data_IF_303419634036
#
_entry.id   IF_303419634036
#
_cell.length_a   1.000
_cell.length_b   1.000
_cell.length_c   1.000
_cell.angle_alpha   90.00
_cell.angle_beta   90.00
_cell.angle_gamma   90.00
#
_symmetry.space_group_name_H-M   'P 1'
#
loop_
_entity.id
_entity.type
_entity.pdbx_description
1 polymer ?
#
# COMPACT_ATOMS: atom_id res chain seq x y z
N UNK A 1 -14.82 0.81 15.46
CA UNK A 1 -13.83 2.23 14.53
C UNK A 1 -14.93 2.68 13.29
N UNK A 2 -15.61 2.75 13.35
CA UNK A 2 -16.22 3.42 12.59
C UNK A 2 -17.46 5.14 12.94
N UNK A 3 -17.04 5.18 14.37
CA UNK A 3 -17.85 5.94 14.92
C UNK A 3 -17.09 7.44 15.46
N UNK A 4 -15.86 7.64 15.27
CA UNK A 4 -15.42 8.71 14.66
C UNK A 4 -15.15 9.53 13.24
N UNK A 5 -16.56 9.78 12.34
CA UNK A 5 -16.44 9.99 11.00
C UNK A 5 -16.47 11.80 11.46
N UNK A 6 -15.42 12.45 10.76
CA UNK A 6 -15.63 13.60 10.82
C UNK A 6 -16.79 14.66 10.99
N UNK A 7 -18.04 14.07 11.55
CA UNK A 7 -19.37 14.47 11.64
C UNK A 7 -20.01 14.12 12.79
N UNK A 8 -19.60 13.44 13.20
CA UNK A 8 -20.44 13.07 14.79
C UNK A 8 -19.84 14.13 15.61
N UNK A 9 -21.06 14.28 16.71
CA UNK A 9 -21.11 15.17 17.18
C UNK A 9 -20.86 14.69 18.74
N UNK A 10 -20.97 15.75 20.14
CA UNK A 10 -20.41 14.86 21.64
C UNK A 10 -21.98 14.12 21.71
N UNK A 11 -23.43 14.28 21.16
CA UNK A 11 -24.55 13.87 21.64
C UNK A 11 -24.63 12.58 21.12
N UNK A 12 -23.90 12.70 19.54
CA UNK A 12 -24.16 10.87 18.84
C UNK A 12 -22.78 10.39 19.49
N UNK A 13 -21.58 10.50 20.41
CA UNK A 13 -21.14 9.68 20.94
C UNK A 13 -22.10 9.24 22.44
N UNK A 14 -22.02 10.36 23.36
CA UNK A 14 -23.08 10.08 24.62
C UNK A 14 -24.14 8.86 24.05
N UNK A 15 -25.17 8.98 22.97
CA UNK A 15 -25.94 8.21 22.77
C UNK A 15 -25.52 6.96 22.24
N UNK A 16 -24.45 6.88 21.81
CA UNK A 16 -23.68 5.72 21.41
C UNK A 16 -23.13 4.83 22.67
N UNK A 17 -22.27 5.84 23.65
CA UNK A 17 -22.22 5.28 24.69
C UNK A 17 -23.46 4.68 25.82
N UNK A 18 -24.36 4.99 25.77
CA UNK A 18 -25.18 5.39 26.87
C UNK A 18 -25.91 3.75 25.97
N UNK A 19 -26.63 3.32 24.49
CA UNK A 19 -26.91 2.48 24.17
C UNK A 19 -26.09 1.05 24.26
N UNK A 20 -24.70 1.58 24.61
CA UNK A 20 -23.31 0.31 24.63
C UNK A 20 -22.73 0.14 25.80
N UNK A 21 -23.53 0.60 26.97
CA UNK A 21 -22.86 1.03 28.31
C UNK A 21 -22.25 -0.39 28.99
N UNK A 22 -23.51 -1.40 28.68
CA UNK A 22 -23.19 -3.05 29.08
C UNK A 22 -22.44 -3.41 28.37
N UNK A 23 -22.26 -3.45 27.15
CA UNK A 23 -21.36 -4.38 26.57
C UNK A 23 -20.11 -3.76 26.61
N UNK A 24 -19.70 -2.22 26.99
CA UNK A 24 -18.37 -2.10 27.05
C UNK A 24 -17.88 -2.32 28.70
N UNK A 25 -18.96 -2.07 29.14
CA UNK A 25 -18.53 -2.74 30.97
C UNK A 25 -18.12 -4.66 30.66
N UNK A 26 -19.17 -5.29 30.43
CA UNK A 26 -18.80 -6.38 29.95
C UNK A 26 -16.91 -6.55 29.57
N UNK A 27 -16.65 -5.65 28.82
CA UNK A 27 -16.28 -6.26 27.68
C UNK A 27 -14.69 -5.81 28.39
N UNK A 28 -14.47 -4.99 28.83
CA UNK A 28 -13.24 -4.44 30.23
C UNK A 28 -13.40 -4.93 31.42
N UNK A 29 -14.65 -5.90 31.81
CA UNK A 29 -14.31 -6.92 33.11
C UNK A 29 -13.77 -7.83 32.36
N UNK A 30 -14.24 -8.58 30.89
CA UNK A 30 -13.54 -10.02 30.06
C UNK A 30 -12.12 -9.54 29.97
N UNK A 31 -11.81 -8.10 29.83
CA UNK A 31 -10.25 -7.96 29.47
C UNK A 31 -9.21 -7.98 30.75
N UNK A 32 -9.85 -7.09 32.14
CA UNK A 32 -9.43 -7.10 33.44
C UNK A 32 -8.82 -8.26 33.76
N UNK A 33 -9.88 -9.51 33.37
CA UNK A 33 -9.54 -11.23 33.49
C UNK A 33 -8.71 -11.62 32.75
N UNK A 34 -8.07 -10.87 32.21
CA UNK A 34 -7.36 -12.31 30.71
C UNK A 34 -5.95 -11.38 30.90
N UNK A 35 -5.11 -12.04 32.04
CA UNK A 35 -3.83 -11.49 32.05
C UNK A 35 -3.07 -11.66 30.97
N UNK A 36 -2.99 -12.23 30.07
CA UNK A 36 -2.31 -12.17 28.56
C UNK A 36 -2.81 -10.61 28.25
N UNK A 37 -4.13 -10.57 27.65
CA UNK A 37 -4.24 -9.24 27.38
C UNK A 37 -3.83 -8.34 27.69
N UNK A 38 -4.12 -8.01 29.44
CA UNK A 38 -3.56 -7.08 30.20
C UNK A 38 -2.04 -6.91 30.09
N UNK A 39 -1.06 -7.85 29.68
CA UNK A 39 0.66 -8.12 29.46
C UNK A 39 0.81 -7.49 28.55
N UNK A 40 -0.18 -8.08 27.44
CA UNK A 40 0.40 -7.87 25.90
C UNK A 40 -0.08 -5.95 25.93
N UNK A 41 -1.30 -5.61 25.98
CA UNK A 41 -1.32 -3.84 26.48
C UNK A 41 -0.48 -3.19 27.18
N UNK A 42 -0.12 -3.61 28.53
CA UNK A 42 0.97 -2.66 29.01
C UNK A 42 2.42 -2.45 28.53
N UNK A 43 2.93 -3.88 28.26
CA UNK A 43 3.81 -4.28 27.75
C UNK A 43 4.60 -4.01 26.30
N UNK A 44 3.87 -3.56 25.71
CA UNK A 44 3.68 -3.33 24.29
C UNK A 44 2.52 -2.36 23.40
N UNK A 45 1.40 -2.75 23.75
CA UNK A 45 1.15 -1.59 22.79
C UNK A 45 0.58 -0.47 23.14
N UNK A 46 0.56 0.30 25.01
CA UNK A 46 0.44 1.13 25.29
C UNK A 46 1.42 1.89 25.48
N UNK A 47 3.04 1.75 25.29
CA UNK A 47 4.35 2.06 25.29
C UNK A 47 4.35 2.28 23.68
N UNK A 48 3.86 1.84 22.77
CA UNK A 48 3.71 2.22 21.45
C UNK A 48 3.31 2.99 20.86
N UNK A 49 1.70 3.72 21.78
CA UNK A 49 1.13 4.86 21.31
C UNK A 49 2.32 6.36 21.58
N UNK A 50 3.17 6.56 22.59
CA UNK A 50 3.96 7.31 22.27
C UNK A 50 4.79 7.50 21.66
N UNK A 51 4.72 6.65 21.12
CA UNK A 51 6.13 6.54 19.60
C UNK A 51 5.32 7.35 18.72
N UNK A 52 4.22 6.15 18.14
CA UNK A 52 4.11 6.65 16.78
C UNK A 52 2.85 8.06 16.91
N UNK A 53 2.36 8.37 18.16
CA UNK A 53 2.38 9.76 18.24
C UNK A 53 3.47 10.40 17.78
N UNK A 54 4.18 10.30 18.64
CA UNK A 54 6.02 11.55 18.27
C UNK A 54 5.96 11.87 16.59
N UNK A 55 5.99 10.61 16.47
CA UNK A 55 6.03 9.69 14.63
C UNK A 55 4.56 11.11 13.50
N UNK A 56 3.84 10.81 14.32
CA UNK A 56 2.66 11.28 13.40
C UNK A 56 2.74 12.39 13.60
N UNK A 57 3.28 13.47 15.02
CA UNK A 57 3.41 15.04 14.61
C UNK A 57 4.34 15.17 14.22
N UNK A 58 5.13 14.23 14.44
CA UNK A 58 7.03 15.04 13.54
C UNK A 58 6.42 14.83 11.77
N UNK A 59 6.38 14.07 11.61
CA UNK A 59 6.01 13.47 10.09
C UNK A 59 7.38 13.35 9.64
N UNK A 60 7.25 13.19 8.00
CA UNK A 60 8.25 13.23 7.30
C UNK A 60 8.30 13.95 6.37
N UNK A 61 9.74 14.74 5.98
CA UNK A 61 10.27 15.77 5.22
C UNK A 61 10.40 15.12 3.62
N UNK A 62 9.46 15.76 2.64
CA UNK A 62 9.69 15.87 1.21
C UNK A 62 10.25 16.72 0.26
N UNK A 63 10.38 16.13 -0.53
CA UNK A 63 11.00 16.87 -1.67
C UNK A 63 10.22 17.35 -3.25
N UNK A 64 9.15 18.61 -2.89
CA UNK A 64 8.45 18.61 -3.83
C UNK A 64 9.04 18.84 -5.24
N UNK A 65 10.19 19.65 -5.80
CA UNK A 65 11.63 19.78 -6.52
C UNK A 65 11.51 18.00 -7.29
N UNK A 66 11.29 17.02 -6.66
CA UNK A 66 11.82 15.70 -6.43
C UNK A 66 10.53 15.31 -7.39
N UNK A 67 9.71 15.00 -6.31
CA UNK A 67 7.94 15.35 -6.85
C UNK A 67 7.23 15.78 -8.60
N UNK A 68 7.74 16.80 -8.52
CA UNK A 68 7.94 17.39 -9.83
C UNK A 68 8.58 17.18 -11.10
N UNK A 69 9.47 16.75 -10.38
CA UNK A 69 10.64 16.15 -11.27
C UNK A 69 10.31 15.29 -11.91
N UNK A 70 10.06 13.84 -11.39
CA UNK A 70 9.22 12.54 -11.31
C UNK A 70 7.68 12.33 -12.07
N UNK A 71 6.94 13.61 -11.63
CA UNK A 71 5.83 14.23 -12.39
C UNK A 71 5.95 13.90 -13.61
N UNK A 72 6.73 14.65 -14.35
CA UNK A 72 6.90 15.37 -15.81
C UNK A 72 7.38 13.99 -16.38
N UNK A 73 8.09 13.12 -15.97
CA UNK A 73 8.87 12.03 -16.17
C UNK A 73 7.26 10.87 -16.47
N UNK A 74 6.67 10.45 -15.51
CA UNK A 74 5.42 10.16 -15.40
C UNK A 74 4.36 10.40 -16.28
N UNK A 75 4.15 11.90 -16.39
CA UNK A 75 2.65 12.00 -17.66
C UNK A 75 3.56 12.23 -18.96
N UNK A 76 5.26 12.12 -19.53
CA UNK A 76 5.43 11.98 -20.38
C UNK A 76 5.37 10.51 -20.79
N UNK A 77 5.18 9.75 -20.22
CA UNK A 77 5.50 7.84 -20.23
C UNK A 77 4.01 7.92 -20.38
N UNK A 78 2.86 8.32 -19.93
CA UNK A 78 1.76 8.23 -20.38
C UNK A 78 0.91 8.42 -21.62
N UNK A 79 1.39 9.78 -21.89
CA UNK A 79 1.49 9.92 -22.69
C UNK A 79 1.50 9.13 -24.33
N UNK A 80 2.86 8.99 -23.95
CA UNK A 80 3.67 8.05 -25.47
C UNK A 80 2.82 6.69 -25.00
N UNK A 81 2.45 6.00 -23.94
CA UNK A 81 2.10 4.84 -23.97
C UNK A 81 0.27 4.81 -24.52
N UNK A 82 -0.28 5.99 -24.30
CA UNK A 82 -1.95 6.58 -25.03
C UNK A 82 -1.25 6.50 -26.39
N UNK A 83 -0.28 7.18 -27.16
CA UNK A 83 0.23 7.38 -28.37
C UNK A 83 -0.03 6.27 -29.14
N UNK A 84 0.70 5.11 -28.38
CA UNK A 84 1.60 4.00 -29.08
C UNK A 84 -0.33 2.59 -29.04
N UNK A 85 -0.68 3.22 -28.06
CA UNK A 85 -2.25 2.42 -28.03
C UNK A 85 -3.01 3.11 -28.83
N UNK A 86 -3.46 4.20 -28.84
CA UNK A 86 -4.06 4.76 -30.19
C UNK A 86 -3.71 4.43 -31.78
N UNK A 87 -2.69 4.74 -32.04
CA UNK A 87 -2.00 3.98 -33.31
C UNK A 87 -2.33 2.79 -33.59
N UNK A 88 -2.17 1.36 -32.95
CA UNK A 88 -2.82 0.44 -33.12
C UNK A 88 -4.30 0.17 -33.14
N UNK A 89 -4.80 0.93 -32.10
CA UNK A 89 -6.11 0.62 -32.20
C UNK A 89 -7.29 1.84 -32.82
N UNK A 90 -6.36 2.74 -33.71
CA UNK A 90 -6.95 3.78 -34.38
C UNK A 90 -8.51 4.69 -33.53
N UNK A 91 -9.17 4.19 -32.75
CA UNK A 91 -10.04 4.97 -31.75
C UNK A 91 -9.48 5.31 -30.84
N UNK A 92 -9.99 6.59 -30.18
CA UNK A 92 -9.99 6.77 -28.56
C UNK A 92 -10.68 6.36 -27.52
N UNK A 93 -10.52 5.87 -26.81
CA UNK A 93 -11.78 5.04 -25.62
C UNK A 93 -10.80 5.08 -24.16
N UNK A 94 -12.20 4.96 -23.35
CA UNK A 94 -11.53 4.98 -21.92
C UNK A 94 -10.59 3.85 -21.46
N UNK A 95 -8.95 4.12 -21.38
CA UNK A 95 -8.31 2.66 -21.27
C UNK A 95 -8.49 2.37 -19.57
N UNK A 96 -9.41 3.21 -19.00
CA UNK A 96 -9.53 3.05 -17.13
C UNK A 96 -11.20 2.15 -17.04
N UNK A 97 -11.72 2.13 -18.58
CA UNK A 97 -12.50 1.50 -18.05
C UNK A 97 -12.64 0.11 -18.89
N UNK A 98 -12.97 -0.65 -17.57
CA UNK A 98 -12.72 -2.55 -17.96
C UNK A 98 -13.45 -2.57 -19.22
N UNK A 99 -14.91 -2.34 -19.18
CA UNK A 99 -15.94 -2.38 -20.42
C UNK A 99 -15.81 -1.80 -21.47
N UNK A 100 -14.91 -0.67 -21.96
CA UNK A 100 -14.43 -0.03 -23.21
C UNK A 100 -13.26 -1.04 -23.48
N UNK A 101 -12.85 -0.98 -22.55
CA UNK A 101 -11.29 -1.90 -22.99
C UNK A 101 -11.07 -3.49 -23.40
N UNK A 102 -12.60 -4.13 -22.72
CA UNK A 102 -12.75 -5.50 -23.16
C UNK A 102 -13.15 -5.32 -24.60
N UNK A 103 -14.07 -4.61 -24.69
CA UNK A 103 -14.97 -4.29 -26.09
C UNK A 103 -14.07 -4.39 -27.47
N UNK A 104 -12.77 -2.99 -27.13
CA UNK A 104 -11.66 -3.25 -27.87
C UNK A 104 -10.60 -4.32 -27.53
N UNK A 105 -10.45 -4.82 -27.10
CA UNK A 105 -9.09 -6.26 -26.95
C UNK A 105 -9.93 -7.17 -27.84
N UNK A 106 -11.49 -7.64 -27.36
CA UNK A 106 -11.55 -8.70 -27.84
C UNK A 106 -13.04 -8.89 -28.60
N UNK A 107 -13.42 -7.52 -29.14
CA UNK A 107 -14.42 -7.46 -30.75
C UNK A 107 -14.23 -6.52 -31.34
N UNK A 108 -13.52 -5.39 -31.17
CA UNK A 108 -12.20 -4.91 -32.79
C UNK A 108 -11.01 -5.24 -32.47
N UNK A 109 -9.91 -5.61 -31.81
CA UNK A 109 -8.85 -6.70 -32.03
C UNK A 109 -9.13 -8.09 -32.44
N UNK A 110 -10.00 -8.51 -31.83
CA UNK A 110 -10.44 -10.27 -31.72
C UNK A 110 -9.19 -10.70 -31.25
N UNK A 111 -8.98 -10.20 -29.98
CA UNK A 111 -7.85 -10.77 -29.05
C UNK A 111 -8.41 -12.09 -28.62
N UNK A 112 -7.81 -13.42 -28.15
CA UNK A 112 -8.34 -14.51 -27.70
C UNK A 112 -9.03 -13.86 -25.77
N UNK A 113 -10.58 -14.29 -25.54
CA UNK A 113 -10.66 -14.10 -24.26
C UNK A 113 -10.42 -15.50 -23.35
N UNK A 114 -9.22 -15.21 -22.66
CA UNK A 114 -8.51 -16.13 -21.49
C UNK A 114 -9.21 -16.54 -20.26
N UNK A 115 -9.82 -15.21 -19.82
CA UNK A 115 -10.89 -15.78 -18.79
C UNK A 115 -12.09 -14.73 -18.29
N UNK A 116 -13.07 -15.72 -17.90
CA UNK A 116 -14.42 -14.32 -17.60
C UNK A 116 -14.38 -13.90 -16.88
N UNK A 117 -15.02 -12.52 -16.03
CA UNK A 117 -15.20 -11.75 -14.73
C UNK A 117 -16.47 -12.92 -14.13
N UNK A 118 -17.18 -12.69 -12.71
CA UNK A 118 -17.93 -13.82 -12.39
C UNK A 118 -19.41 -13.52 -13.05
N UNK A 119 -19.50 -12.11 -13.96
CA UNK A 119 -20.54 -11.68 -14.27
C UNK A 119 -20.76 -12.36 -15.90
N UNK A 120 -19.77 -12.74 -16.38
CA UNK A 120 -19.27 -13.33 -17.57
C UNK A 120 -18.72 -12.93 -18.40
N UNK A 121 -18.66 -11.17 -18.50
CA UNK A 121 -18.03 -10.27 -19.39
C UNK A 121 -16.38 -10.76 -19.52
N UNK A 122 -15.62 -10.39 -20.68
CA UNK A 122 -14.08 -10.76 -20.86
C UNK A 122 -13.59 -10.17 -19.59
N UNK A 123 -12.59 -10.44 -19.13
CA UNK A 123 -11.65 -9.59 -17.90
C UNK A 123 -10.80 -9.51 -18.73
N UNK A 124 -10.36 -8.09 -18.05
CA UNK A 124 -9.15 -7.24 -18.51
C UNK A 124 -8.27 -6.82 -17.19
N UNK A 125 -8.04 -8.11 -16.27
CA UNK A 125 -7.10 -7.99 -15.28
C UNK A 125 -6.01 -7.89 -15.37
N UNK A 126 -4.83 -7.62 -14.62
CA UNK A 126 -3.63 -7.86 -15.19
C UNK A 126 -3.11 -9.13 -15.14
N UNK A 127 -3.77 -10.10 -15.37
CA UNK A 127 -2.45 -11.41 -15.19
C UNK A 127 -3.76 -12.27 -16.45
N UNK A 128 -4.79 -11.39 -16.94
CA UNK A 128 -4.86 -11.35 -18.07
C UNK A 128 -4.03 -10.45 -19.32
N UNK A 129 -3.75 -9.27 -19.20
CA UNK A 129 -3.19 -9.32 -20.18
C UNK A 129 -1.89 -9.27 -20.06
N UNK A 130 -1.20 -9.26 -18.80
CA UNK A 130 0.34 -10.75 -18.81
C UNK A 130 0.25 -11.58 -19.91
N UNK A 131 -0.63 -12.47 -19.78
CA UNK A 131 -0.54 -13.71 -20.54
C UNK A 131 -0.91 -13.02 -22.11
N UNK A 132 -1.87 -11.89 -22.37
CA UNK A 132 -1.89 -11.97 -23.93
C UNK A 132 -0.45 -11.55 -24.45
N UNK A 133 0.19 -9.97 -23.07
CA UNK A 133 1.40 -9.56 -23.72
C UNK A 133 2.43 -10.51 -24.04
N UNK A 134 2.40 -11.68 -24.08
CA UNK A 134 3.57 -12.68 -24.71
C UNK A 134 3.26 -12.91 -26.13
N UNK A 135 2.41 -13.04 -26.77
CA UNK A 135 1.58 -12.71 -28.09
C UNK A 135 1.57 -11.37 -28.56
N UNK A 136 1.03 -10.08 -27.75
CA UNK A 136 0.27 -9.16 -28.75
C UNK A 136 1.07 -7.78 -28.26
N UNK A 137 1.59 -6.89 -28.64
CA UNK A 137 2.03 -5.50 -27.90
C UNK A 137 1.20 -4.61 -27.25
N UNK A 138 -0.49 -4.41 -27.84
CA UNK A 138 -1.45 -4.00 -27.07
C UNK A 138 -1.31 -4.24 -25.53
N UNK A 139 -1.68 -5.28 -25.12
CA UNK A 139 -1.66 -5.57 -23.88
C UNK A 139 -0.33 -5.23 -23.07
N UNK A 140 0.57 -5.25 -23.96
CA UNK A 140 2.04 -4.93 -23.01
C UNK A 140 2.01 -3.23 -23.06
N UNK A 141 1.64 -2.41 -23.48
CA UNK A 141 1.14 -1.00 -23.52
C UNK A 141 0.25 -0.90 -22.46
N UNK A 142 -0.78 -1.15 -22.47
CA UNK A 142 -2.08 -0.85 -21.51
C UNK A 142 -1.37 -1.44 -20.24
N UNK A 143 -0.64 -2.86 -19.77
CA UNK A 143 0.37 -2.73 -18.62
C UNK A 143 0.84 -1.75 -18.08
N UNK A 144 2.05 -1.05 -19.13
CA UNK A 144 2.70 0.08 -18.83
C UNK A 144 1.84 1.51 -18.70
N UNK A 145 0.96 1.86 -19.35
CA UNK A 145 0.17 3.01 -19.23
C UNK A 145 -0.69 2.74 -17.67
N UNK A 146 -0.87 1.47 -17.09
CA UNK A 146 -1.66 1.14 -15.95
C UNK A 146 -0.74 1.36 -14.85
N UNK A 147 0.35 0.94 -15.56
CA UNK A 147 1.56 1.20 -14.30
C UNK A 147 1.76 2.06 -13.81
N UNK A 148 2.31 2.93 -14.77
CA UNK A 148 2.42 4.55 -14.54
C UNK A 148 0.81 5.56 -13.93
N UNK A 149 -0.06 5.09 -14.55
CA UNK A 149 -1.18 5.47 -14.05
C UNK A 149 -1.51 5.46 -12.51
N UNK A 150 -1.62 4.16 -12.08
CA UNK A 150 -1.04 4.32 -10.71
C UNK A 150 -0.23 4.84 -10.00
N UNK A 151 1.40 4.69 -10.46
CA UNK A 151 1.88 5.33 -10.17
C UNK A 151 1.73 6.91 -9.73
N UNK A 152 1.12 7.51 -11.11
CA UNK A 152 1.05 9.03 -10.79
C UNK A 152 -0.07 8.94 -9.81
N UNK A 153 -1.36 8.42 -9.85
CA UNK A 153 -2.46 8.92 -8.75
C UNK A 153 -2.20 8.11 -7.42
N UNK A 154 -1.04 7.04 -7.22
CA UNK A 154 -1.30 6.86 -5.36
C UNK A 154 0.03 7.36 -5.46
N UNK A 155 0.89 7.75 -5.85
CA UNK A 155 2.44 8.00 -5.37
C UNK A 155 2.90 9.80 -5.55
N UNK A 156 1.81 10.24 -7.01
CA UNK A 156 2.39 11.68 -7.15
C UNK A 156 1.01 12.78 -6.46
N UNK A 157 -0.06 12.39 -6.69
CA UNK A 157 -0.92 12.76 -7.05
C UNK A 157 -1.66 12.66 -5.39
N UNK A 158 -1.68 11.81 -4.93
CA UNK A 158 -2.46 11.06 -3.78
C UNK A 158 -1.36 11.56 -2.61
N UNK A 159 -0.41 12.11 -3.11
CA UNK A 159 1.11 12.74 -1.71
C UNK A 159 1.03 14.22 -1.92
N UNK A 160 0.69 14.62 -2.76
CA UNK A 160 0.51 16.07 -3.19
C UNK A 160 -0.67 16.43 -1.96
N UNK A 161 -1.94 15.84 -2.01
CA UNK A 161 -2.91 16.52 -1.81
C UNK A 161 -2.48 16.11 -0.04
N UNK A 162 -1.33 15.74 0.72
CA UNK A 162 -1.29 15.15 2.23
C UNK A 162 0.37 16.20 2.30
N UNK A 163 0.67 16.91 1.85
CA UNK A 163 1.71 17.47 1.59
C UNK A 163 1.46 18.69 2.48
N UNK A 164 1.86 19.16 3.66
CA UNK A 164 1.87 20.29 4.63
C UNK A 164 2.66 21.08 4.00
N UNK A 165 2.12 23.01 4.59
CA UNK A 165 3.03 23.81 4.47
C UNK A 165 4.55 23.54 4.36
N UNK A 166 5.09 22.99 5.44
CA UNK A 166 6.12 22.53 6.18
C UNK A 166 7.07 21.49 4.85
N UNK A 167 6.50 21.59 4.34
CA UNK A 167 7.00 20.59 3.08
C UNK A 167 6.84 18.49 3.75
N UNK A 168 6.27 18.81 4.92
CA UNK A 168 6.35 17.36 5.22
C UNK A 168 4.73 16.76 5.29
N UNK A 169 4.62 15.31 5.48
CA UNK A 169 4.03 14.38 4.93
C UNK A 169 3.14 13.78 6.96
N UNK A 170 2.25 13.99 6.94
CA UNK A 170 2.31 12.92 8.64
C UNK A 170 0.81 11.66 8.42
N UNK A 171 1.55 10.83 7.95
CA UNK A 171 0.58 9.57 8.17
C UNK A 171 0.08 9.33 9.17
N UNK A 172 -1.24 8.73 9.51
CA UNK A 172 -1.75 8.31 10.31
C UNK A 172 -1.56 6.47 10.56
N UNK A 173 -1.04 6.35 11.89
CA UNK A 173 -0.40 4.94 12.56
C UNK A 173 -1.81 4.42 12.90
N UNK A 174 -2.20 3.23 12.17
CA UNK A 174 -3.23 2.24 13.22
C UNK A 174 -2.62 1.16 13.58
N UNK A 175 -2.55 0.95 15.01
CA UNK A 175 -2.12 -0.24 16.19
C UNK A 175 -3.31 -1.09 15.79
N UNK A 176 -4.67 -0.66 15.65
CA UNK A 176 -5.29 -1.70 15.71
C UNK A 176 -6.24 -2.34 14.01
N UNK A 177 -5.37 -1.80 13.28
CA UNK A 177 -5.73 -2.00 12.06
C UNK A 177 -5.57 -3.17 11.14
N UNK A 178 -5.32 -4.49 11.76
CA UNK A 178 -5.02 -5.65 11.10
C UNK A 178 -5.00 -6.81 11.99
N UNK A 179 -5.62 -7.97 11.48
CA UNK A 179 -6.04 -8.77 12.55
C UNK A 179 -4.53 -9.61 12.42
N UNK A 180 -3.71 -9.69 12.19
CA UNK A 180 -2.32 -10.01 12.64
C UNK A 180 -1.07 -9.14 13.54
N UNK A 181 -1.69 -8.31 13.85
CA UNK A 181 -0.82 -7.32 15.22
C UNK A 181 -0.10 -6.16 14.55
N UNK A 182 0.04 -6.18 13.26
CA UNK A 182 1.03 -5.48 12.32
C UNK A 182 0.08 -4.30 12.64
N UNK A 183 1.10 -3.28 12.98
CA UNK A 183 0.81 -1.55 12.10
C UNK A 183 0.07 -1.31 11.09
N UNK A 184 -0.50 -0.52 10.83
CA UNK A 184 -1.08 -0.05 9.46
C UNK A 184 -1.14 1.33 9.51
N UNK A 185 -1.16 1.90 7.92
CA UNK A 185 -0.84 3.42 7.85
C UNK A 185 -1.66 4.02 6.67
N UNK A 186 -2.21 5.24 7.06
CA UNK A 186 -3.29 5.72 5.96
C UNK A 186 -3.18 7.61 6.36
N UNK A 187 -3.96 8.05 5.10
CA UNK A 187 -3.62 9.57 4.91
C UNK A 187 -2.46 9.95 5.18
N UNK A 188 -1.51 9.56 3.99
CA UNK A 188 -1.13 8.50 3.06
C UNK A 188 -0.89 7.08 3.67
N UNK A 189 -0.93 5.96 2.97
CA UNK A 189 -0.79 4.41 2.99
C UNK A 189 1.03 4.76 2.81
N UNK A 190 1.64 4.72 3.65
CA UNK A 190 3.38 5.02 3.28
C UNK A 190 3.82 3.36 3.53
N UNK A 191 3.33 2.74 3.61
CA UNK A 191 4.21 1.65 3.90
C UNK A 191 3.88 0.58 2.54
N UNK A 192 3.37 0.79 1.59
CA UNK A 192 2.86 0.48 0.41
C UNK A 192 3.96 1.06 -0.81
N UNK A 193 4.87 1.85 -0.37
CA UNK A 193 6.07 2.39 -1.05
C UNK A 193 6.15 1.53 -1.93
N UNK A 194 6.71 1.50 -3.17
CA UNK A 194 7.17 0.18 -3.34
C UNK A 194 8.99 -0.12 -3.58
N UNK A 195 9.69 -0.76 -3.30
CA UNK A 195 11.23 -0.64 -3.32
C UNK A 195 11.95 -1.60 -4.15
N UNK A 196 11.17 -2.31 -4.95
CA UNK A 196 11.69 -3.36 -5.85
C UNK A 196 11.74 -2.72 -7.18
N UNK A 197 11.71 -1.71 -7.70
CA UNK A 197 11.17 -0.89 -9.04
C UNK A 197 12.64 0.07 -9.19
N UNK A 198 12.72 0.68 -9.89
CA UNK A 198 13.40 2.15 -10.23
C UNK A 198 12.45 3.19 -9.92
N UNK A 199 11.00 3.20 -10.70
CA UNK A 199 9.87 4.11 -10.30
C UNK A 199 9.93 3.85 -8.91
N UNK A 200 10.12 2.87 -7.60
CA UNK A 200 9.81 3.05 -6.48
C UNK A 200 10.95 3.73 -5.55
N UNK A 201 12.25 3.17 -6.39
CA UNK A 201 13.26 3.90 -5.60
C UNK A 201 13.04 5.55 -5.66
N UNK A 202 13.09 6.22 -7.12
CA UNK A 202 12.65 7.38 -6.97
C UNK A 202 12.07 8.15 -6.41
N UNK A 203 10.46 7.41 -6.41
CA UNK A 203 9.27 7.78 -5.16
C UNK A 203 10.02 8.17 -3.99
N UNK A 204 10.96 6.77 -3.74
CA UNK A 204 11.49 6.90 -2.08
C UNK A 204 12.15 8.07 -2.07
N UNK A 205 13.27 8.65 -3.12
CA UNK A 205 13.84 9.81 -2.53
C UNK A 205 13.24 11.22 -2.79
N UNK A 206 12.01 11.08 -2.53
CA UNK A 206 10.77 12.12 -2.03
C UNK A 206 11.61 12.31 -0.76
N UNK A 207 11.03 11.45 0.04
CA UNK A 207 12.03 11.48 1.81
C UNK A 207 13.13 11.81 1.52
N UNK A 208 12.94 13.20 2.36
CA UNK A 208 14.44 13.67 2.80
C UNK A 208 14.49 13.86 4.42
N UNK A 209 15.66 14.16 4.45
CA UNK A 209 15.90 14.32 6.14
C UNK A 209 16.64 15.48 6.18
N UNK A 210 15.94 16.40 7.45
CA UNK A 210 15.84 17.66 7.99
C UNK A 210 17.82 18.12 7.46
N UNK A 211 17.67 19.18 7.72
CA UNK A 211 18.96 20.23 7.63
C UNK A 211 20.04 19.74 8.41
N UNK A 212 21.08 19.00 8.42
CA UNK A 212 22.10 18.58 9.25
C UNK A 212 21.58 17.14 10.01
N UNK A 213 21.09 16.32 9.34
CA UNK A 213 20.45 15.06 9.40
C UNK A 213 20.50 14.00 8.48
N UNK A 214 20.59 12.81 9.00
CA UNK A 214 20.62 11.76 7.61
C UNK A 214 19.23 10.69 8.39
N UNK A 215 19.13 9.65 7.09
CA UNK A 215 18.50 8.66 7.41
C UNK A 215 19.45 7.58 7.89
N UNK A 216 18.42 6.59 8.91
CA UNK A 216 19.16 5.59 9.54
C UNK A 216 18.11 4.48 9.02
N UNK A 217 18.63 3.54 8.29
CA UNK A 217 17.30 2.57 7.81
C UNK A 217 17.70 1.72 8.29
N UNK A 218 17.27 0.73 9.26
CA UNK A 218 17.52 -0.44 9.51
C UNK A 218 16.43 -1.70 9.77
N UNK A 219 16.30 -2.76 9.18
CA UNK A 219 15.41 -3.98 9.22
C UNK A 219 15.88 -5.55 9.65
N UNK A 220 15.16 -6.13 10.19
CA UNK A 220 15.33 -7.13 10.84
C UNK A 220 15.37 -7.95 9.28
N UNK A 221 15.92 -8.92 9.04
CA UNK A 221 16.20 -10.18 7.82
C UNK A 221 15.83 -11.01 8.13
N UNK A 222 14.61 -11.66 7.06
CA UNK A 222 13.83 -12.69 7.37
C UNK A 222 13.02 -13.06 8.58
N UNK A 223 12.54 -11.84 9.10
CA UNK A 223 12.59 -12.00 10.65
C UNK A 223 11.68 -13.28 11.51
N UNK A 224 10.65 -13.10 10.15
CA UNK A 224 8.83 -14.46 10.39
C UNK A 224 9.40 -15.61 9.78
N UNK A 225 10.70 -15.75 9.28
CA UNK A 225 11.26 -16.89 9.25
C UNK A 225 12.25 -17.49 9.86
N UNK A 226 12.86 -16.10 10.22
CA UNK A 226 13.54 -16.67 11.83
C UNK A 226 12.14 -17.29 13.28
N UNK A 227 11.45 -16.55 13.46
CA UNK A 227 10.52 -16.67 14.48
C UNK A 227 9.91 -18.24 13.97
N UNK A 228 9.36 -18.44 12.97
CA UNK A 228 9.30 -19.47 12.31
C UNK A 228 10.07 -21.14 12.46
N UNK A 229 11.40 -20.74 12.20
CA UNK A 229 11.94 -21.59 12.65
C UNK A 229 12.33 -22.13 14.07
N UNK A 230 12.20 -21.01 14.91
CA UNK A 230 12.44 -20.80 15.93
C UNK A 230 10.86 -21.88 17.27
N UNK A 231 9.73 -21.34 16.12
CA UNK A 231 8.71 -22.36 16.79
C UNK A 231 8.81 -23.43 16.16
N UNK A 232 8.86 -23.90 15.04
CA UNK A 232 8.61 -25.35 14.34
C UNK A 232 10.30 -26.29 15.03
N UNK A 233 11.14 -25.49 15.19
CA UNK A 233 12.27 -26.08 15.79
C UNK A 233 13.05 -27.33 14.61
N UNK A 234 12.37 -26.65 13.48
CA UNK A 234 13.24 -27.34 12.11
C UNK A 234 14.36 -27.19 11.85
N UNK A 235 15.32 -28.17 11.93
CA UNK A 235 16.69 -28.04 11.84
C UNK A 235 17.11 -27.25 10.71
N UNK A 236 16.74 -27.95 9.20
CA UNK A 236 17.48 -27.10 8.48
C UNK A 236 17.16 -25.38 7.58
N UNK A 237 15.75 -25.49 8.72
CA UNK A 237 15.57 -23.98 8.57
C UNK A 237 16.08 -23.08 9.68
N UNK A 238 16.62 -23.55 10.45
CA UNK A 238 17.94 -23.08 11.82
C UNK A 238 18.95 -23.16 11.12
N UNK A 239 19.50 -23.93 10.94
CA UNK A 239 20.97 -24.24 10.08
C UNK A 239 21.27 -23.20 8.99
N UNK A 240 20.18 -22.79 7.95
CA UNK A 240 19.87 -22.00 6.91
C UNK A 240 20.23 -20.52 7.28
N UNK A 241 19.27 -20.24 8.22
CA UNK A 241 18.79 -18.76 9.29
C UNK A 241 19.94 -18.37 9.87
N UNK A 242 20.85 -19.34 10.61
CA UNK A 242 22.20 -18.81 11.23
C UNK A 242 23.04 -18.12 10.83
N UNK A 243 23.30 -18.74 9.13
CA UNK A 243 23.57 -17.61 8.60
C UNK A 243 23.39 -16.30 8.22
N UNK A 244 24.03 -15.41 8.60
CA UNK A 244 23.83 -13.97 8.28
C UNK A 244 23.78 -13.44 6.58
N UNK A 245 24.30 -14.01 5.45
CA UNK A 245 24.03 -14.04 4.28
C UNK A 245 23.41 -14.78 3.51
N UNK A 246 22.81 -16.11 4.45
CA UNK A 246 21.79 -16.98 3.70
C UNK A 246 20.66 -16.36 3.14
N UNK A 247 20.16 -16.64 1.97
CA UNK A 247 18.65 -16.23 1.55
C UNK A 247 18.26 -17.74 1.71
N UNK A 248 16.79 -18.29 2.38
CA UNK A 248 15.85 -19.20 2.45
C UNK A 248 15.32 -19.46 0.69
N UNK A 249 15.10 -18.47 0.04
CA UNK A 249 14.87 -18.39 -1.14
C UNK A 249 15.67 -19.00 -2.18
N UNK A 250 16.80 -19.45 -2.11
CA UNK A 250 17.91 -20.04 -2.94
C UNK A 250 18.31 -21.74 -2.55
N UNK A 251 17.37 -21.66 -1.66
CA UNK A 251 17.28 -23.54 -1.31
C UNK A 251 16.05 -23.63 -1.73
#
# INVERSE_FOLDING_TARGET
>A
ANLLNKKSTIDDFIKFFNLNYNHIITDLKNFKSDKSLIKLYEELDFPIVSVLNSMQIKGVKVSNKKIETLSKVINQEISDYREKILEITKQEFNLNSPKQLAKVLFEDMNLPVIKKTPKGAPSTDGSVLEELSKDYELPKYILKYREYEKIRSTYIDGLKTEITDKNRIHTTYNLFGTTTGRLSSEKPNLQNIPNKTDIGQKIREFFIADTNHTFIISDYSQIELRVLAHLSSDKNMIEILSSIDSDIHTY
#
